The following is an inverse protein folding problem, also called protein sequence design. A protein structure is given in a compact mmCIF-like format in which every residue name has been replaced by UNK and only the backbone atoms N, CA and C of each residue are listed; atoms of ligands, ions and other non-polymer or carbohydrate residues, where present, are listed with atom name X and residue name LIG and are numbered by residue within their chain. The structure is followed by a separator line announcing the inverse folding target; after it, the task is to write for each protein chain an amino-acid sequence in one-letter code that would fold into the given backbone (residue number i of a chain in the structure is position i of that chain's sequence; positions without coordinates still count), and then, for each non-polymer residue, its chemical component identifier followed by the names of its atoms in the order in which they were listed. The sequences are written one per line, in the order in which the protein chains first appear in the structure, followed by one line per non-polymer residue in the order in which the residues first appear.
data_IF_086112081698
#
_entry.id   IF_086112081698
#
_cell.length_a   1.000
_cell.length_b   1.000
_cell.length_c   1.000
_cell.angle_alpha   90.00
_cell.angle_beta   90.00
_cell.angle_gamma   90.00
#
_symmetry.space_group_name_H-M   'P 1'
#
loop_
_entity.id
_entity.type
_entity.pdbx_description
1 polymer ?
#
# COMPACT_ATOMS: atom_id res chain seq x y z
N UNK A 1 58.39 6.77 -33.90
CA UNK A 1 59.06 5.41 -33.82
C UNK A 1 58.58 4.84 -32.75
N UNK A 2 58.77 3.55 -33.38
CA UNK A 2 58.41 2.43 -34.18
C UNK A 2 57.45 1.54 -33.77
N UNK A 3 56.62 0.84 -35.36
CA UNK A 3 55.60 0.03 -35.72
C UNK A 3 56.31 -1.10 -35.43
N UNK A 4 55.85 -2.60 -35.25
CA UNK A 4 55.50 -3.79 -35.77
C UNK A 4 54.33 -4.69 -35.50
N UNK A 5 52.89 -4.92 -36.31
CA UNK A 5 53.03 -6.04 -37.06
C UNK A 5 53.29 -7.09 -36.30
N UNK A 6 51.95 -7.83 -36.65
CA UNK A 6 51.38 -9.06 -37.10
C UNK A 6 52.36 -10.30 -37.12
N UNK A 7 50.91 -11.59 -36.90
CA UNK A 7 51.54 -12.75 -37.01
C UNK A 7 50.41 -13.77 -36.68
N UNK A 8 49.65 -14.08 -38.30
CA UNK A 8 48.68 -15.60 -37.94
C UNK A 8 49.27 -16.44 -38.13
N UNK A 9 48.66 -17.46 -37.45
CA UNK A 9 48.90 -19.02 -37.78
C UNK A 9 47.86 -19.88 -37.81
N UNK A 10 47.19 -20.45 -37.91
CA UNK A 10 46.16 -21.37 -38.13
C UNK A 10 46.46 -22.76 -38.43
N UNK A 11 46.44 -23.80 -37.69
CA UNK A 11 46.18 -24.77 -38.36
C UNK A 11 44.99 -26.36 -38.09
N UNK A 12 44.71 -26.57 -38.70
CA UNK A 12 43.45 -27.86 -39.22
C UNK A 12 44.46 -28.90 -38.20
N UNK A 13 43.72 -30.23 -37.46
CA UNK A 13 43.87 -31.55 -38.33
C UNK A 13 42.62 -32.34 -37.44
N UNK A 14 42.44 -33.05 -39.21
CA UNK A 14 40.82 -34.19 -39.10
C UNK A 14 41.46 -35.34 -38.64
N UNK A 15 40.28 -35.90 -38.31
CA UNK A 15 40.20 -37.25 -38.51
C UNK A 15 40.55 -38.15 -37.29
N UNK A 16 39.13 -38.82 -36.93
CA UNK A 16 38.98 -40.17 -37.19
C UNK A 16 37.76 -40.82 -36.99
N UNK A 17 36.71 -41.64 -37.70
CA UNK A 17 35.77 -42.09 -37.59
C UNK A 17 35.99 -43.49 -37.02
N UNK A 18 35.38 -43.90 -35.85
CA UNK A 18 34.87 -45.13 -35.54
C UNK A 18 33.29 -46.04 -35.51
N UNK A 19 33.01 -46.87 -36.17
CA UNK A 19 31.24 -47.10 -36.17
C UNK A 19 31.75 -48.58 -35.03
N UNK A 20 30.85 -48.62 -34.59
CA UNK A 20 30.24 -49.97 -33.89
C UNK A 20 28.82 -49.76 -33.05
N UNK A 21 27.61 -50.16 -34.13
CA UNK A 21 26.83 -51.45 -33.41
C UNK A 21 25.82 -51.19 -32.53
N UNK A 22 24.64 -51.26 -32.46
CA UNK A 22 23.36 -51.87 -32.31
C UNK A 22 22.97 -51.90 -30.90
N UNK A 23 21.87 -50.97 -30.45
CA UNK A 23 20.71 -51.21 -29.43
C UNK A 23 19.57 -50.27 -29.42
N UNK A 24 18.70 -50.86 -29.99
CA UNK A 24 17.32 -50.68 -29.96
C UNK A 24 16.99 -50.89 -28.31
N UNK A 25 16.89 -48.79 -27.91
CA UNK A 25 16.14 -48.73 -27.17
C UNK A 25 14.55 -48.03 -27.54
N UNK A 26 13.65 -48.05 -27.44
CA UNK A 26 12.86 -46.85 -27.81
C UNK A 26 12.42 -46.56 -26.45
N UNK A 27 12.74 -44.88 -26.46
CA UNK A 27 12.59 -44.15 -25.31
C UNK A 27 11.02 -44.04 -25.79
N UNK A 28 9.71 -43.89 -25.26
CA UNK A 28 8.61 -43.66 -25.26
C UNK A 28 8.78 -42.00 -24.51
N UNK A 29 8.51 -40.72 -25.58
CA UNK A 29 8.65 -39.79 -24.98
C UNK A 29 7.45 -39.75 -24.55
N UNK A 30 6.89 -39.77 -23.17
CA UNK A 30 5.74 -39.51 -22.33
C UNK A 30 5.27 -38.00 -22.25
N UNK A 31 4.55 -37.61 -23.82
CA UNK A 31 4.30 -36.70 -23.41
C UNK A 31 3.62 -36.17 -22.07
N UNK A 32 3.65 -34.90 -21.99
CA UNK A 32 2.86 -34.31 -20.07
C UNK A 32 1.61 -34.28 -21.01
N UNK A 33 0.52 -34.20 -20.92
CA UNK A 33 -0.41 -33.54 -21.40
C UNK A 33 -0.78 -32.14 -20.66
N UNK A 34 -0.90 -31.20 -21.81
CA UNK A 34 -1.14 -29.91 -21.78
C UNK A 34 -1.97 -29.82 -20.81
N UNK A 35 -2.29 -28.82 -19.33
CA UNK A 35 -3.10 -28.48 -18.93
C UNK A 35 -3.93 -28.14 -19.61
N UNK A 36 -5.38 -28.22 -19.96
CA UNK A 36 -6.17 -27.43 -20.65
C UNK A 36 -7.28 -26.55 -19.56
N UNK A 37 -6.43 -25.54 -19.30
CA UNK A 37 -7.50 -24.17 -18.92
C UNK A 37 -8.67 -24.68 -19.14
N UNK A 38 -10.38 -25.43 -18.94
CA UNK A 38 -11.53 -25.53 -19.01
C UNK A 38 -11.89 -24.13 -18.78
N UNK A 39 -12.61 -23.03 -19.63
CA UNK A 39 -13.36 -22.01 -19.90
C UNK A 39 -14.52 -23.04 -18.74
N UNK A 40 -14.81 -22.64 -18.01
CA UNK A 40 -16.37 -22.81 -17.20
C UNK A 40 -17.15 -21.99 -18.04
N UNK A 41 -17.80 -23.54 -18.62
CA UNK A 41 -18.83 -23.37 -19.24
C UNK A 41 -20.43 -22.00 -18.42
N UNK A 42 -20.86 -21.79 -19.20
CA UNK A 42 -22.06 -20.91 -18.96
C UNK A 42 -23.03 -20.95 -17.32
N UNK A 43 -23.43 -22.72 -17.50
CA UNK A 43 -23.72 -23.09 -16.32
C UNK A 43 -22.89 -22.77 -14.62
N UNK A 44 -21.50 -23.27 -15.15
CA UNK A 44 -20.67 -22.70 -14.09
C UNK A 44 -20.60 -21.31 -13.76
N UNK A 45 -20.68 -20.57 -14.26
CA UNK A 45 -20.33 -19.10 -14.19
C UNK A 45 -21.61 -18.25 -13.53
N UNK A 46 -23.12 -19.07 -13.84
CA UNK A 46 -24.16 -18.84 -13.39
C UNK A 46 -24.32 -19.28 -11.75
N UNK A 47 -23.80 -20.22 -11.53
CA UNK A 47 -23.86 -20.91 -10.06
C UNK A 47 -22.41 -20.41 -9.12
N UNK A 48 -21.39 -19.89 -9.80
CA UNK A 48 -19.87 -18.91 -9.44
C UNK A 48 -20.97 -17.50 -8.47
N UNK A 49 -21.70 -17.09 -9.35
CA UNK A 49 -22.16 -16.09 -9.52
C UNK A 49 -23.41 -15.83 -7.94
N UNK A 50 -24.05 -17.53 -8.28
CA UNK A 50 -24.81 -17.28 -6.80
C UNK A 50 -24.30 -17.38 -5.79
N UNK A 51 -23.35 -18.47 -6.10
CA UNK A 51 -22.47 -18.03 -4.62
C UNK A 51 -21.74 -17.14 -4.07
N UNK A 52 -21.58 -16.10 -4.57
CA UNK A 52 -20.97 -14.45 -4.65
C UNK A 52 -21.72 -14.30 -4.23
N UNK A 53 -23.45 -13.41 -4.57
CA UNK A 53 -24.59 -13.39 -4.20
C UNK A 53 -24.75 -13.61 -2.75
N UNK A 54 -24.70 -14.72 -2.09
CA UNK A 54 -25.16 -15.65 -1.39
C UNK A 54 -24.15 -15.21 -0.16
N UNK A 55 -22.61 -15.23 -0.40
CA UNK A 55 -21.74 -14.68 0.22
C UNK A 55 -21.48 -13.16 1.00
N UNK A 56 -21.75 -12.57 -0.58
CA UNK A 56 -21.93 -10.84 -0.19
C UNK A 56 -23.66 -10.84 0.79
N UNK A 57 -24.23 -11.29 0.89
CA UNK A 57 -25.52 -11.02 1.27
C UNK A 57 -25.10 -11.60 2.88
N UNK A 58 -24.49 -13.00 3.24
CA UNK A 58 -24.51 -13.58 4.20
C UNK A 58 -23.45 -12.35 5.32
N UNK A 59 -22.42 -11.87 4.79
CA UNK A 59 -21.88 -11.00 5.40
C UNK A 59 -22.14 -9.31 5.19
N UNK A 60 -22.94 -9.04 4.70
CA UNK A 60 -23.54 -7.72 4.70
C UNK A 60 -22.31 -7.01 3.94
N UNK A 61 -22.01 -7.24 2.58
CA UNK A 61 -21.06 -6.39 2.17
C UNK A 61 -21.25 -5.45 1.42
N UNK A 62 -20.39 -5.02 2.01
CA UNK A 62 -20.76 -2.98 1.48
C UNK A 62 -19.03 -2.29 1.39
N UNK A 63 -18.99 -2.70 -0.21
CA UNK A 63 -17.83 -2.17 -0.80
C UNK A 63 -17.78 -0.74 -1.07
N UNK A 64 -18.68 -0.34 -1.13
CA UNK A 64 -18.56 1.31 -1.19
C UNK A 64 -18.83 1.85 0.23
N UNK A 65 -18.59 1.11 1.30
CA UNK A 65 -18.77 2.10 2.07
C UNK A 65 -17.28 2.70 2.58
N UNK A 66 -17.16 3.15 3.84
CA UNK A 66 -16.01 4.47 4.20
C UNK A 66 -14.81 3.09 4.58
N UNK A 67 -13.41 3.81 4.80
CA UNK A 67 -12.49 3.28 5.19
C UNK A 67 -11.68 4.17 6.16
N UNK A 68 -11.36 3.54 6.94
CA UNK A 68 -10.71 4.48 8.03
C UNK A 68 -9.34 4.66 7.78
N UNK A 69 -8.38 5.54 7.31
CA UNK A 69 -7.17 6.16 7.06
C UNK A 69 -6.55 6.95 8.09
N UNK A 70 -5.80 6.73 8.67
CA UNK A 70 -5.47 6.68 10.53
C UNK A 70 -4.03 7.10 9.94
N UNK A 71 -3.69 8.38 10.46
CA UNK A 71 -2.36 9.32 10.33
C UNK A 71 -1.50 9.08 11.52
N UNK A 72 -0.33 8.48 12.11
CA UNK A 72 0.62 8.51 12.76
C UNK A 72 1.37 9.63 12.69
N UNK A 73 2.14 10.00 13.83
CA UNK A 73 3.79 10.65 13.29
C UNK A 73 4.64 9.46 14.32
N UNK A 74 4.88 10.06 15.57
CA UNK A 74 6.03 9.62 16.05
C UNK A 74 4.73 8.51 17.60
N UNK A 75 5.59 7.21 17.73
CA UNK A 75 5.46 6.38 19.12
C UNK A 75 5.96 6.54 19.99
N UNK A 76 6.73 7.21 21.19
CA UNK A 76 7.14 7.59 21.93
C UNK A 76 6.76 7.55 23.46
N UNK A 77 7.60 6.92 24.29
CA UNK A 77 7.23 7.01 25.79
C UNK A 77 6.87 8.43 26.72
N UNK A 78 7.47 9.54 25.79
CA UNK A 78 6.72 10.74 26.48
C UNK A 78 6.23 11.50 25.05
N UNK A 79 5.13 11.66 24.96
CA UNK A 79 4.55 12.56 24.43
C UNK A 79 4.91 14.08 24.60
N UNK A 80 4.87 14.73 23.70
CA UNK A 80 5.54 16.29 23.58
C UNK A 80 4.86 17.14 22.57
N UNK A 81 3.88 16.56 21.51
CA UNK A 81 2.66 16.90 20.78
C UNK A 81 1.94 16.27 20.69
N UNK A 82 0.72 17.29 20.13
CA UNK A 82 -0.31 16.12 20.23
C UNK A 82 -0.86 14.93 19.56
N UNK A 83 -0.17 15.15 18.22
CA UNK A 83 0.20 13.77 17.53
C UNK A 83 1.09 12.50 17.93
N UNK A 84 0.95 12.48 18.94
CA UNK A 84 2.56 11.41 19.78
C UNK A 84 1.86 10.76 20.32
N UNK A 85 2.05 9.25 19.75
CA UNK A 85 1.29 8.33 20.83
C UNK A 85 2.19 7.55 21.69
N UNK A 86 2.01 7.06 22.59
CA UNK A 86 2.27 6.30 23.44
C UNK A 86 2.71 4.81 22.39
N UNK A 87 3.73 3.99 22.89
CA UNK A 87 3.35 2.74 22.59
C UNK A 87 2.35 1.65 22.94
N UNK A 88 2.09 1.71 24.50
CA UNK A 88 0.49 1.42 24.79
C UNK A 88 -0.45 1.81 24.33
N UNK A 89 -0.58 2.91 24.28
CA UNK A 89 -1.87 3.78 23.30
C UNK A 89 -1.80 3.14 21.79
N UNK A 90 -0.88 3.15 21.26
CA UNK A 90 -0.67 2.85 19.51
C UNK A 90 -0.97 1.16 19.44
N UNK A 91 -0.04 0.06 20.86
CA UNK A 91 -0.48 -1.28 20.78
C UNK A 91 -2.24 -1.32 20.95
N UNK A 92 -3.01 -0.73 21.80
CA UNK A 92 -4.28 -0.97 22.32
C UNK A 92 -5.25 -0.63 21.15
N UNK A 93 -5.05 0.28 20.49
CA UNK A 93 -5.45 0.32 18.69
C UNK A 93 -5.28 -0.16 17.82
N UNK A 94 -4.04 -0.86 17.91
CA UNK A 94 -4.06 -1.94 16.93
C UNK A 94 -5.07 -3.30 17.37
N UNK A 95 -4.37 -3.59 18.34
CA UNK A 95 -5.68 -4.60 18.79
C UNK A 95 -7.09 -4.38 19.10
N UNK A 96 -7.50 -3.37 19.47
CA UNK A 96 -8.54 -3.07 19.01
C UNK A 96 -9.13 -3.11 17.60
N UNK A 97 -8.41 -2.43 16.54
CA UNK A 97 -8.74 -2.98 15.42
C UNK A 97 -8.55 -4.19 14.71
N UNK A 98 -8.04 -5.56 15.42
CA UNK A 98 -7.95 -6.59 15.34
C UNK A 98 -9.06 -7.17 15.57
N UNK A 99 -9.44 -6.62 16.95
CA UNK A 99 -10.95 -7.40 17.79
C UNK A 99 -11.93 -6.89 16.83
N UNK A 100 -11.60 -6.07 16.52
CA UNK A 100 -13.03 -5.12 15.42
C UNK A 100 -13.20 -5.66 14.13
N UNK A 101 -12.39 -6.80 13.27
CA UNK A 101 -12.81 -7.38 12.29
C UNK A 101 -12.02 -6.29 11.39
N UNK A 102 -10.80 -5.15 11.91
CA UNK A 102 -10.41 -4.53 10.43
C UNK A 102 -8.37 -5.86 10.50
N UNK A 103 -8.49 -5.29 8.97
CA UNK A 103 -7.34 -5.48 8.40
C UNK A 103 -6.88 -4.53 7.46
N UNK A 104 -5.16 -4.43 7.83
CA UNK A 104 -4.57 -3.25 7.38
C UNK A 104 -4.66 -3.67 5.90
N UNK A 105 -4.34 -2.43 4.89
CA UNK A 105 -4.01 -2.30 4.19
C UNK A 105 -2.77 -1.35 4.03
N UNK A 106 -2.11 -1.49 2.61
CA UNK A 106 -1.54 -0.12 2.79
C UNK A 106 -2.15 0.81 1.58
N UNK A 107 -1.67 2.21 1.56
CA UNK A 107 -2.27 3.08 0.84
C UNK A 107 -2.42 2.90 -0.70
N UNK A 108 -1.57 2.25 -1.01
CA UNK A 108 -1.40 1.81 -2.66
C UNK A 108 -2.44 0.72 -2.85
N UNK A 109 -2.55 -0.07 -2.24
CA UNK A 109 -3.68 -1.06 -1.99
C UNK A 109 -4.95 -0.01 -2.40
N UNK A 110 -5.31 0.46 -1.24
CA UNK A 110 -6.26 1.60 -1.26
C UNK A 110 -6.65 2.48 -2.47
N UNK A 111 -5.89 3.48 -2.99
CA UNK A 111 -5.76 4.11 -3.89
C UNK A 111 -5.64 3.38 -5.64
N UNK A 112 -5.33 2.55 -5.52
CA UNK A 112 -5.40 1.65 -6.67
C UNK A 112 -6.90 0.57 -6.80
N UNK A 113 -7.74 0.74 -5.41
CA UNK A 113 -8.69 -0.79 -5.06
C UNK A 113 -8.12 -1.70 -5.15
N UNK A 114 -6.96 -2.12 -5.29
CA UNK A 114 -6.76 -3.51 -5.41
C UNK A 114 -6.34 -4.36 -3.63
N UNK A 115 -7.94 -4.13 -3.12
CA UNK A 115 -8.35 -4.47 -1.11
C UNK A 115 -8.59 -5.71 -1.59
N UNK A 116 -7.59 -6.85 -0.92
CA UNK A 116 -7.92 -8.19 -1.29
C UNK A 116 -7.60 -8.59 0.68
N UNK A 117 -8.66 -8.57 0.89
CA UNK A 117 -9.10 -9.14 2.43
C UNK A 117 -10.33 -10.18 2.76
N UNK A 118 -10.46 -10.85 3.48
CA UNK A 118 -11.38 -12.18 3.70
C UNK A 118 -12.92 -11.25 3.65
N UNK A 119 -13.56 -12.20 3.20
CA UNK A 119 -15.20 -11.78 3.09
C UNK A 119 -16.00 -11.54 4.71
N UNK A 120 -16.20 -10.23 4.33
CA UNK A 120 -17.19 -10.01 6.11
C UNK A 120 -15.74 -9.11 7.20
N UNK A 121 -14.80 -8.64 6.42
CA UNK A 121 -14.09 -8.63 7.09
C UNK A 121 -14.15 -6.76 6.57
N UNK A 122 -13.07 -5.38 7.23
CA UNK A 122 -12.77 -4.11 7.07
C UNK A 122 -11.69 -3.73 7.14
N UNK A 123 -11.21 -2.77 5.90
CA UNK A 123 -9.89 -2.48 5.63
C UNK A 123 -9.84 -1.22 6.60
N UNK A 124 -8.45 -0.77 7.21
CA UNK A 124 -7.76 -0.16 7.52
C UNK A 124 -6.64 0.46 6.67
N UNK A 125 -6.54 1.66 6.90
CA UNK A 125 -5.14 2.22 6.35
C UNK A 125 -4.10 2.88 7.22
N UNK A 126 -2.94 2.36 7.49
CA UNK A 126 -2.45 2.69 8.52
C UNK A 126 -1.01 3.74 7.89
N UNK A 127 -1.19 4.75 7.93
CA UNK A 127 -0.07 5.77 7.57
C UNK A 127 0.85 6.63 8.33
N UNK A 128 2.15 6.29 8.15
CA UNK A 128 3.41 7.09 9.00
C UNK A 128 3.89 8.21 8.52
N UNK A 129 3.95 9.37 8.88
CA UNK A 129 4.26 10.72 8.23
C UNK A 129 5.87 11.13 9.14
N UNK A 130 6.26 11.94 8.61
CA UNK A 130 7.87 12.50 8.69
C UNK A 130 8.91 11.68 8.94
N UNK A 131 9.04 9.99 8.93
CA UNK A 131 9.95 9.04 8.84
C UNK A 131 10.51 8.87 10.18
N UNK A 132 9.85 9.23 11.50
CA UNK A 132 10.86 9.47 12.99
C UNK A 132 10.90 8.20 13.14
N UNK A 133 12.51 8.34 13.73
CA UNK A 133 13.22 7.05 14.29
C UNK A 133 12.12 6.21 15.68
N UNK A 134 11.45 6.84 15.96
CA UNK A 134 10.48 5.61 16.64
C UNK A 134 9.52 5.03 15.61
N UNK A 135 9.19 5.51 14.63
CA UNK A 135 8.50 4.74 13.69
C UNK A 135 9.12 3.08 13.13
N UNK A 136 10.38 2.98 12.59
CA UNK A 136 11.42 2.59 12.63
C UNK A 136 12.97 2.68 13.45
N UNK A 137 13.28 1.88 14.06
CA UNK A 137 15.07 1.68 14.05
C UNK A 137 15.22 -0.06 14.28
N UNK A 138 16.36 0.08 13.02
CA UNK A 138 16.91 -1.68 13.25
C UNK A 138 18.08 -1.30 14.44
N UNK A 139 18.14 -2.71 14.80
CA UNK A 139 19.13 -3.18 16.14
C UNK A 139 20.49 -3.74 15.04
N UNK A 140 21.41 -3.68 15.78
CA UNK A 140 22.56 -4.17 15.06
C UNK A 140 22.16 -5.76 14.33
N UNK A 141 21.23 -6.44 14.77
CA UNK A 141 21.09 -7.82 13.89
C UNK A 141 19.64 -7.39 12.76
N UNK A 142 19.46 -6.06 12.51
CA UNK A 142 18.73 -6.07 11.53
C UNK A 142 17.27 -5.89 11.61
N UNK A 143 16.75 -6.39 13.11
CA UNK A 143 15.50 -5.66 13.49
C UNK A 143 15.16 -5.17 14.48
N UNK A 144 13.69 -4.70 13.98
CA UNK A 144 13.29 -3.56 14.54
C UNK A 144 12.98 -3.31 15.97
N UNK A 145 13.59 -2.34 16.68
CA UNK A 145 13.93 -2.24 17.98
C UNK A 145 12.72 -2.26 18.76
N UNK A 146 12.37 -3.02 19.62
CA UNK A 146 11.19 -2.72 20.49
C UNK A 146 10.76 -1.61 21.06
N UNK A 147 9.33 -1.08 21.10
CA UNK A 147 8.44 0.18 21.27
C UNK A 147 8.38 1.03 19.93
N UNK A 148 9.51 0.32 18.91
CA UNK A 148 9.21 1.15 17.52
C UNK A 148 7.35 0.86 16.85
N UNK A 149 7.06 1.76 16.37
CA UNK A 149 5.35 1.40 15.52
C UNK A 149 6.25 0.13 14.67
N UNK A 150 6.72 -0.26 13.89
CA UNK A 150 7.14 -1.51 13.22
C UNK A 150 6.62 -2.84 14.12
N UNK A 151 7.74 -2.95 15.15
CA UNK A 151 7.95 -3.72 16.53
C UNK A 151 6.69 -4.22 16.72
N UNK A 152 5.77 -3.13 17.48
CA UNK A 152 4.85 -3.52 18.38
C UNK A 152 3.06 -3.67 17.00
N UNK A 153 3.73 -2.88 15.75
CA UNK A 153 2.48 -3.67 14.45
C UNK A 153 2.92 -5.00 14.11
N UNK A 154 3.73 -5.67 14.00
CA UNK A 154 4.27 -7.02 13.86
C UNK A 154 4.09 -8.32 14.87
N UNK A 155 4.16 -7.21 16.13
CA UNK A 155 3.28 -7.65 17.33
C UNK A 155 2.39 -8.39 17.32
N UNK A 156 1.59 -7.79 17.20
CA UNK A 156 -0.12 -7.52 16.99
C UNK A 156 -0.42 -8.47 16.36
N UNK A 157 -0.07 -8.53 15.36
CA UNK A 157 -0.59 -9.13 14.06
C UNK A 157 0.23 -10.73 14.27
N UNK A 158 0.97 -11.26 15.04
CA UNK A 158 1.26 -12.25 15.71
C UNK A 158 0.65 -12.64 16.49
N UNK A 159 -0.26 -12.05 16.94
CA UNK A 159 -1.20 -12.38 18.51
C UNK A 159 -2.97 -12.49 17.71
N UNK A 160 -2.81 -12.04 16.73
CA UNK A 160 -3.99 -11.67 15.55
C UNK A 160 -4.20 -12.47 14.50
N UNK A 161 -4.25 -13.52 14.55
CA UNK A 161 -4.29 -14.11 12.77
C UNK A 161 -5.51 -12.91 11.63
N UNK A 162 -4.90 -13.36 11.01
CA UNK A 162 -5.48 -12.20 9.59
C UNK A 162 -5.78 -11.16 9.87
N UNK A 163 -4.61 -10.13 11.44
CA UNK A 163 -4.26 -8.83 10.99
C UNK A 163 -3.09 -8.66 10.32
N UNK A 164 -2.92 -8.24 9.18
CA UNK A 164 -2.32 -7.88 8.70
C UNK A 164 -0.97 -6.69 8.83
N UNK A 165 0.65 -7.49 9.16
CA UNK A 165 1.06 -6.29 9.89
C UNK A 165 1.96 -5.66 8.44
N UNK A 166 0.86 -4.59 7.98
CA UNK A 166 1.33 -3.66 6.65
C UNK A 166 0.93 -2.44 7.30
N UNK A 167 2.13 -1.43 6.98
CA UNK A 167 1.40 0.22 6.61
C UNK A 167 2.08 0.53 5.63
N UNK A 168 1.35 2.20 5.79
CA UNK A 168 2.73 3.30 4.71
C UNK A 168 3.40 4.07 4.89
N UNK A 169 4.39 4.13 4.71
CA UNK A 169 5.48 5.33 5.59
C UNK A 169 5.50 6.19 4.43
N UNK A 170 5.47 7.62 4.78
CA UNK A 170 5.43 8.55 4.08
C UNK A 170 6.71 9.60 4.57
N UNK A 171 7.90 9.35 3.74
CA UNK A 171 9.16 9.71 3.87
C UNK A 171 9.58 10.95 3.31
N UNK A 172 10.38 11.47 4.25
CA UNK A 172 11.12 13.02 3.67
C UNK A 172 12.71 12.84 3.82
N UNK A 173 13.71 13.35 3.87
CA UNK A 173 15.45 13.31 3.58
C UNK A 173 15.65 12.81 5.20
N UNK A 174 15.32 13.36 5.94
CA UNK A 174 15.24 13.02 7.26
C UNK A 174 14.51 11.36 7.46
N UNK A 175 15.73 10.44 6.92
CA UNK A 175 14.99 9.55 7.09
C UNK A 175 15.11 8.47 8.56
N UNK A 176 14.26 7.83 9.69
CA UNK A 176 14.86 7.20 10.33
C UNK A 176 15.25 7.47 11.43
N UNK A 177 16.03 8.32 11.55
CA UNK A 177 17.23 8.70 11.71
C UNK A 177 18.57 8.29 11.60
N UNK A 178 18.69 8.28 10.36
CA UNK A 178 19.77 7.13 9.50
C UNK A 178 20.43 8.38 8.52
N UNK A 179 21.76 8.20 8.58
CA UNK A 179 22.72 9.11 7.53
C UNK A 179 23.32 8.63 6.70
N UNK A 180 23.34 8.99 5.26
CA UNK A 180 23.70 8.77 4.10
C UNK A 180 22.99 7.70 3.39
N UNK A 181 23.07 7.91 2.18
CA UNK A 181 22.30 6.89 1.30
C UNK A 181 22.20 5.10 1.78
N UNK A 182 23.25 4.91 1.85
CA UNK A 182 23.78 3.49 2.72
C UNK A 182 22.70 3.27 3.35
N UNK A 183 22.68 3.77 4.26
CA UNK A 183 21.68 3.19 5.67
C UNK A 183 20.24 3.52 5.46
N UNK A 184 19.67 5.16 4.29
CA UNK A 184 18.62 4.57 4.32
C UNK A 184 18.12 4.00 3.16
N UNK A 185 19.27 3.51 2.44
CA UNK A 185 18.55 2.04 1.19
C UNK A 185 18.25 1.16 1.93
N UNK A 186 19.14 0.83 2.92
CA UNK A 186 18.85 -0.41 3.99
C UNK A 186 17.99 -0.72 4.87
N UNK A 187 17.34 0.79 5.05
CA UNK A 187 15.96 1.01 6.14
C UNK A 187 14.89 0.81 4.71
N UNK A 188 14.79 1.45 4.27
CA UNK A 188 13.83 1.53 3.07
C UNK A 188 13.80 -0.11 2.28
N UNK A 189 14.92 -0.49 2.19
CA UNK A 189 15.07 -1.88 1.78
C UNK A 189 14.13 -2.92 2.37
N UNK A 190 14.51 -2.69 3.71
CA UNK A 190 14.06 -3.53 4.80
C UNK A 190 12.30 -3.12 5.10
N UNK A 191 11.84 -2.20 4.92
CA UNK A 191 10.84 -1.78 4.96
C UNK A 191 9.55 -2.23 3.75
N UNK A 192 10.14 -2.67 2.40
CA UNK A 192 10.08 -2.77 1.33
C UNK A 192 9.82 -4.84 0.93
N UNK A 193 10.46 -5.15 1.77
CA UNK A 193 11.27 -6.86 1.66
C UNK A 193 10.03 -7.11 2.94
N UNK A 194 9.97 -6.14 3.71
CA UNK A 194 8.79 -7.18 4.94
C UNK A 194 7.29 -6.45 4.52
N UNK A 195 7.14 -5.65 2.94
CA UNK A 195 5.59 -5.86 2.88
C UNK A 195 5.07 -4.57 2.84
N UNK A 196 5.75 -3.67 3.82
CA UNK A 196 4.91 -2.29 4.07
C UNK A 196 5.42 -1.65 2.62
N UNK A 197 4.73 -0.01 2.44
CA UNK A 197 4.67 0.53 1.28
C UNK A 197 4.92 1.63 1.59
N UNK A 198 5.80 2.46 0.71
CA UNK A 198 6.95 3.52 0.75
C UNK A 198 6.14 4.95 -0.26
N UNK A 199 5.57 5.68 0.74
CA UNK A 199 4.75 6.88 -0.02
C UNK A 199 5.44 8.21 0.36
N UNK A 200 5.63 9.41 -0.81
CA UNK A 200 6.63 10.41 -0.96
C UNK A 200 5.74 11.24 0.00
N UNK A 201 6.58 12.17 0.79
CA UNK A 201 5.97 13.23 1.92
C UNK A 201 6.48 14.75 1.72
N UNK A 202 6.89 15.10 0.44
CA UNK A 202 7.72 16.16 -0.21
C UNK A 202 9.07 15.24 0.06
N UNK A 203 10.59 15.84 -0.57
CA UNK A 203 12.01 16.10 0.27
C UNK A 203 11.91 16.70 1.41
N UNK A 204 11.66 18.02 1.73
CA UNK A 204 11.53 19.08 2.70
C UNK A 204 10.48 19.07 3.81
N UNK A 205 9.33 17.98 3.25
CA UNK A 205 8.50 18.99 4.23
C UNK A 205 7.94 20.29 4.12
N UNK A 206 7.58 20.43 3.13
CA UNK A 206 7.23 22.30 2.63
C UNK A 206 5.99 22.03 2.29
N UNK A 207 5.53 22.68 3.34
CA UNK A 207 3.78 23.26 2.98
C UNK A 207 3.75 24.08 1.41
N UNK A 208 3.00 23.26 1.07
CA UNK A 208 2.22 23.49 -0.57
C UNK A 208 1.72 24.74 -0.96
N UNK A 209 0.87 24.69 -0.03
CA UNK A 209 -0.37 26.13 0.09
C UNK A 209 0.37 27.43 -0.55
N UNK A 210 0.07 27.95 -1.36
CA UNK A 210 0.36 28.73 -1.83
C UNK A 210 1.56 29.26 -2.37
N UNK A 211 2.08 28.15 -2.74
CA UNK A 211 3.67 28.31 -3.70
C UNK A 211 3.35 27.86 -5.15
N UNK A 212 4.17 28.26 -5.90
CA UNK A 212 4.29 28.42 -7.43
C UNK A 212 4.28 27.00 -8.26
N UNK A 213 3.78 26.53 -8.95
CA UNK A 213 3.92 25.36 -9.77
C UNK A 213 5.28 25.05 -9.61
N UNK A 214 6.43 25.26 -9.78
CA UNK A 214 7.17 24.82 -10.01
C UNK A 214 8.04 25.01 -8.45
N UNK A 215 7.88 25.66 -7.53
CA UNK A 215 8.00 25.03 -6.14
C UNK A 215 7.32 23.46 -5.63
N UNK A 216 6.18 24.02 -6.37
CA UNK A 216 5.20 22.17 -5.83
C UNK A 216 5.88 21.16 -6.55
N UNK A 217 6.19 21.16 -7.60
CA UNK A 217 6.53 20.14 -8.57
C UNK A 217 8.04 19.70 -8.15
N UNK A 218 8.54 20.75 -7.98
CA UNK A 218 10.48 20.49 -7.84
C UNK A 218 10.51 19.83 -6.06
N UNK A 219 9.33 19.96 -5.38
CA UNK A 219 9.62 19.65 -4.03
C UNK A 219 8.92 17.77 -3.85
N UNK A 220 7.81 17.63 -4.42
CA UNK A 220 7.50 16.51 -4.79
C UNK A 220 8.28 15.73 -5.89
N UNK A 221 9.05 16.19 -6.54
CA UNK A 221 9.92 15.23 -7.94
C UNK A 221 11.56 15.08 -6.72
N UNK A 222 11.95 15.60 -6.05
CA UNK A 222 12.84 15.54 -5.34
C UNK A 222 12.53 14.84 -4.52
N UNK A 223 11.54 14.47 -3.40
CA UNK A 223 10.91 13.43 -2.45
C UNK A 223 10.99 12.02 -3.65
N UNK A 224 10.34 12.42 -4.91
CA UNK A 224 9.90 11.02 -5.54
C UNK A 224 11.49 10.50 -6.03
N UNK A 225 12.30 10.91 -6.42
CA UNK A 225 13.53 10.62 -6.69
C UNK A 225 14.44 10.28 -5.76
N UNK A 226 14.41 10.96 -4.56
CA UNK A 226 15.12 10.31 -3.35
C UNK A 226 14.45 8.79 -3.28
N UNK A 227 13.22 8.37 -2.99
CA UNK A 227 13.16 7.14 -2.93
C UNK A 227 13.25 6.23 -4.04
N UNK A 228 12.92 6.80 -4.92
CA UNK A 228 13.13 5.90 -6.43
C UNK A 228 14.99 5.46 -6.27
N UNK A 229 15.70 6.74 -6.12
CA UNK A 229 17.24 6.40 -6.20
C UNK A 229 17.85 5.17 -5.32
N UNK A 230 16.62 5.68 -4.04
CA UNK A 230 17.28 3.89 -3.11
C UNK A 230 16.70 2.83 -2.62
N UNK A 231 15.47 2.81 -3.12
CA UNK A 231 15.06 1.02 -3.39
C UNK A 231 14.79 1.08 -4.79
N UNK A 232 14.71 1.63 -5.69
CA UNK A 232 14.59 1.28 -7.38
C UNK A 232 12.97 1.90 -7.77
N UNK A 233 12.20 1.47 -6.17
CA UNK A 233 10.91 1.21 -6.71
C UNK A 233 9.86 2.76 -6.92
N UNK A 234 8.95 3.44 -7.25
CA UNK A 234 9.03 4.53 -6.84
C UNK A 234 7.22 4.27 -6.01
N UNK A 235 7.39 5.57 -5.21
CA UNK A 235 6.07 5.66 -4.43
C UNK A 235 4.70 5.88 -5.40
N UNK A 236 4.13 5.42 -5.00
CA UNK A 236 2.36 5.27 -5.71
C UNK A 236 1.48 6.38 -5.23
N UNK A 237 1.95 6.81 -4.08
CA UNK A 237 1.08 7.70 -3.22
C UNK A 237 1.90 9.23 -3.11
N UNK A 238 1.29 9.97 -2.37
CA UNK A 238 1.82 11.44 -1.78
C UNK A 238 1.07 11.65 -0.77
N UNK A 239 1.65 12.00 0.47
CA UNK A 239 1.14 12.44 1.53
C UNK A 239 1.89 13.84 1.74
N UNK A 240 0.33 14.86 1.70
CA UNK A 240 1.23 16.57 1.55
C UNK A 240 1.19 16.78 3.14
N UNK A 241 2.80 18.13 3.27
CA UNK A 241 2.63 18.51 4.78
C UNK A 241 1.62 19.43 4.98
N UNK A 242 1.45 19.21 6.35
CA UNK A 242 0.16 19.98 7.06
C UNK A 242 -0.97 19.60 6.14
N UNK A 243 -1.54 18.30 5.63
CA UNK A 243 -2.72 18.31 4.78
C UNK A 243 -3.05 19.33 3.71
N UNK A 244 -1.91 20.43 3.55
CA UNK A 244 -1.86 21.43 2.73
C UNK A 244 -2.27 21.29 1.31
N UNK A 245 -2.90 21.01 0.35
CA UNK A 245 -3.17 21.52 -1.10
C UNK A 245 -2.31 22.41 -1.51
N UNK A 246 -1.45 22.40 -2.74
CA UNK A 246 -1.70 23.28 -3.87
C UNK A 246 -2.99 24.16 -4.23
N UNK A 247 -2.66 25.53 -5.09
CA UNK A 247 -3.60 26.31 -5.75
C UNK A 247 -4.20 25.07 -6.81
N UNK A 248 -3.37 24.32 -7.39
CA UNK A 248 -4.17 23.38 -8.16
C UNK A 248 -3.64 22.26 -7.79
N UNK A 249 -4.13 21.16 -7.25
CA UNK A 249 -4.41 20.24 -6.63
C UNK A 249 -3.80 19.34 -7.67
N UNK A 250 -4.01 19.05 -9.08
CA UNK A 250 -3.67 17.91 -9.56
C UNK A 250 -1.99 18.58 -9.98
N UNK A 251 -0.79 19.60 -9.54
CA UNK A 251 0.45 19.64 -9.49
C UNK A 251 0.59 18.65 -8.34
N UNK A 252 -0.15 18.42 -7.06
CA UNK A 252 0.48 17.21 -6.29
C UNK A 252 0.17 15.52 -6.86
N UNK A 253 -0.57 15.45 -7.87
CA UNK A 253 -0.84 13.89 -8.56
C UNK A 253 0.20 13.70 -9.55
N UNK A 254 0.02 15.14 -10.34
CA UNK A 254 1.34 14.39 -11.90
C UNK A 254 2.32 15.86 -12.05
N UNK A 255 2.82 15.66 -12.14
CA UNK A 255 4.34 16.45 -12.64
C UNK A 255 5.34 16.15 -13.57
N UNK A 256 6.50 16.98 -13.95
CA UNK A 256 7.50 16.65 -14.06
C UNK A 256 8.26 17.94 -13.66
N UNK A 257 9.56 17.73 -12.86
CA UNK A 257 10.50 18.92 -12.32
C UNK A 257 12.10 18.33 -12.50
N UNK A 258 13.55 18.72 -12.59
CA UNK A 258 14.23 18.44 -12.70
C UNK A 258 14.71 17.12 -13.18
N UNK A 259 14.02 16.87 -14.58
CA UNK A 259 13.83 15.30 -15.23
C UNK A 259 13.44 14.44 -14.26
N UNK A 260 12.56 14.43 -13.62
CA UNK A 260 11.33 13.89 -12.72
C UNK A 260 10.53 13.49 -12.99
N UNK A 261 9.52 12.53 -13.34
CA UNK A 261 8.41 12.93 -13.60
C UNK A 261 7.74 11.84 -12.17
N UNK A 262 6.51 12.39 -12.18
CA UNK A 262 5.94 11.34 -10.97
C UNK A 262 4.34 11.70 -11.24
N UNK A 263 3.58 10.50 -11.13
CA UNK A 263 2.00 10.19 -10.99
C UNK A 263 1.53 9.49 -9.95
N UNK A 264 0.87 9.83 -9.35
CA UNK A 264 0.32 8.82 -7.59
C UNK A 264 -1.19 8.04 -8.63
N UNK A 265 -1.45 7.55 -8.32
CA UNK A 265 -2.66 6.88 -7.67
C UNK A 265 -3.27 7.49 -6.59
N UNK A 266 -2.91 8.10 -5.52
CA UNK A 266 -3.75 9.39 -4.56
C UNK A 266 -2.75 10.43 -4.04
N UNK A 267 -3.52 11.10 -3.58
CA UNK A 267 -2.85 12.73 -2.65
C UNK A 267 -3.58 12.44 -1.40
N UNK A 268 -2.85 11.91 -0.35
CA UNK A 268 -3.77 12.20 1.45
C UNK A 268 -3.62 13.29 1.75
N UNK A 269 -4.43 14.07 2.48
CA UNK A 269 -4.39 15.15 3.30
C UNK A 269 -4.59 14.56 4.60
N UNK A 270 -4.15 15.93 5.76
CA UNK A 270 -4.22 15.57 7.00
C UNK A 270 -6.23 15.99 6.99
N UNK A 271 -7.37 14.97 7.73
CA UNK A 271 -8.51 15.35 7.59
C UNK A 271 -9.11 15.08 8.60
N UNK A 272 -10.45 15.04 8.99
CA UNK A 272 -10.92 14.85 9.98
C UNK A 272 -12.44 13.57 9.64
N UNK A 273 -12.61 12.76 8.70
CA UNK A 273 -13.13 11.97 8.28
C UNK A 273 -12.46 10.72 7.66
N UNK A 274 -13.58 9.70 7.77
CA UNK A 274 -12.81 8.32 6.84
C UNK A 274 -13.04 8.35 5.48
N UNK A 275 -11.92 8.03 4.65
CA UNK A 275 -12.21 8.15 3.55
C UNK A 275 -13.61 7.35 2.18
N UNK A 276 -13.69 8.02 1.86
CA UNK A 276 -14.79 6.85 0.83
C UNK A 276 -14.04 5.91 0.00
N UNK A 277 -14.73 5.12 -0.04
CA UNK A 277 -14.08 3.45 -0.78
C UNK A 277 -13.86 3.93 -2.40
N UNK A 278 -12.51 3.62 -2.61
CA UNK A 278 -11.80 3.58 -4.10
C UNK A 278 -13.08 2.96 -5.21
N UNK A 279 -13.99 2.17 -4.83
CA UNK A 279 -15.23 1.93 -5.67
C UNK A 279 -16.46 3.26 -5.86
N UNK A 280 -16.59 3.67 -4.70
CA UNK A 280 -17.52 4.96 -4.78
C UNK A 280 -17.56 6.28 -5.69
N UNK A 281 -18.48 6.82 -6.39
CA UNK A 281 -18.40 8.29 -7.24
C UNK A 281 -17.57 8.92 -6.53
N UNK A 282 -17.83 8.83 -4.81
CA UNK A 282 -17.57 10.25 -4.11
C UNK A 282 -15.66 10.25 -3.97
N UNK A 283 -15.49 8.88 -4.31
CA UNK A 283 -13.54 8.96 -4.06
C UNK A 283 -12.60 10.36 -5.03
N UNK A 284 -12.36 10.86 -4.44
CA UNK A 284 -11.24 11.96 -4.94
C UNK A 284 -9.96 11.68 -4.69
N UNK A 285 -9.29 11.26 -5.71
CA UNK A 285 -8.18 10.64 -5.41
C UNK A 285 -7.10 11.77 -5.66
N UNK A 286 -7.43 13.11 -5.47
CA UNK A 286 -6.68 14.25 -5.87
C UNK A 286 -6.73 14.89 -4.38
N UNK A 287 -7.31 14.33 -3.25
CA UNK A 287 -7.85 15.14 -1.90
C UNK A 287 -8.55 13.53 -0.55
N UNK A 288 -7.76 12.24 -0.50
CA UNK A 288 -8.04 11.87 0.20
C UNK A 288 -7.91 12.08 1.80
N UNK A 289 -9.12 12.27 2.23
CA UNK A 289 -8.98 12.54 4.07
C UNK A 289 -8.16 11.12 4.62
N UNK A 290 -7.61 11.78 5.50
CA UNK A 290 -6.76 11.02 6.73
C UNK A 290 -7.78 11.30 8.22
N UNK A 291 -7.60 10.21 9.06
CA UNK A 291 -7.87 10.67 10.58
C UNK A 291 -6.96 10.36 11.56
N UNK A 292 -6.63 11.67 12.41
CA UNK A 292 -5.54 11.98 13.40
C UNK A 292 -5.90 10.65 14.52
N UNK A 293 -4.46 9.93 14.67
CA UNK A 293 -4.36 8.57 15.34
C UNK A 293 -4.40 9.86 17.14
N UNK A 294 -5.66 9.69 17.81
CA UNK A 294 -5.85 10.61 18.93
C UNK A 294 -6.89 9.67 19.65
N UNK A 295 -7.06 9.97 20.83
CA UNK A 295 -8.11 9.14 22.24
C UNK A 295 -8.94 10.78 21.52
N UNK A 296 -10.23 10.24 22.81
CA UNK A 296 -11.51 11.57 22.57
C UNK A 296 -11.66 12.42 23.32
N UNK A 297 -10.29 13.55 22.99
CA UNK A 297 -9.85 14.75 23.89
C UNK A 297 -10.30 15.75 23.08
N UNK A 298 -11.15 16.97 23.70
CA UNK A 298 -11.14 18.64 22.46
C UNK A 298 -12.30 18.20 21.33
N UNK A 299 -11.47 18.28 20.19
CA UNK A 299 -11.90 18.56 19.13
C UNK A 299 -11.96 16.89 18.59
N UNK A 300 -11.03 15.82 19.12
CA UNK A 300 -10.99 14.59 18.43
C UNK A 300 -12.11 13.58 19.45
N UNK A 301 -13.17 14.40 20.01
CA UNK A 301 -14.03 13.35 20.55
C UNK A 301 -15.07 13.45 19.46
N UNK A 302 -14.66 14.22 18.62
CA UNK A 302 -15.77 13.57 17.40
C UNK A 302 -14.60 13.53 15.84
N UNK A 303 -13.54 14.11 16.04
CA UNK A 303 -13.01 13.71 14.54
C UNK A 303 -11.57 13.09 14.34
N UNK A 304 -11.20 12.29 15.38
CA UNK A 304 -9.80 11.73 15.32
C UNK A 304 -10.14 9.73 15.65
N UNK A 305 -9.70 9.41 15.56
CA UNK A 305 -9.43 7.57 15.39
C UNK A 305 -10.44 6.94 16.48
N UNK A 306 -10.41 6.79 17.10
CA UNK A 306 -11.27 6.23 18.50
C UNK A 306 -12.56 6.85 18.48
N UNK A 307 -12.78 8.12 17.72
CA UNK A 307 -14.39 8.64 17.55
C UNK A 307 -14.73 7.63 16.34
N UNK A 308 -14.19 8.32 15.55
CA UNK A 308 -14.37 7.58 14.39
C UNK A 308 -14.86 5.68 13.71
N UNK A 309 -14.02 4.83 14.67
CA UNK A 309 -13.66 3.54 14.93
C UNK A 309 -15.40 3.50 15.79
N UNK A 310 -15.50 4.38 16.92
CA UNK A 310 -16.49 3.95 17.83
C UNK A 310 -17.66 4.13 16.40
N UNK A 311 -17.95 4.97 16.25
CA UNK A 311 -19.02 5.46 15.19
C UNK A 311 -19.16 4.56 13.87
N UNK A 312 -18.50 4.25 13.41
CA UNK A 312 -18.19 3.26 12.31
C UNK A 312 -18.80 1.80 12.70
N UNK A 313 -18.51 1.62 14.00
CA UNK A 313 -19.17 -0.01 14.70
C UNK A 313 -20.53 0.34 14.75
N UNK A 314 -20.99 1.53 15.29
CA UNK A 314 -22.56 1.73 15.47
C UNK A 314 -22.90 1.75 14.06
N UNK A 315 -22.86 2.07 13.38
CA UNK A 315 -22.96 2.33 11.73
C UNK A 315 -22.59 1.46 10.82
N UNK A 316 -22.82 -0.13 10.84
CA UNK A 316 -21.95 -1.03 9.79
C UNK A 316 -22.43 -0.90 8.55
N UNK A 317 -23.63 -0.24 8.21
CA UNK A 317 -24.09 0.24 6.74
C UNK A 317 -23.48 1.20 6.00
N UNK A 318 -22.18 2.28 7.18
CA UNK A 318 -21.78 3.15 5.82
C UNK A 318 -20.43 2.83 6.45
N UNK A 319 -20.14 2.08 7.12
CA UNK A 319 -18.47 0.89 7.12
C UNK A 319 -18.42 0.14 5.75
N UNK A 320 -17.24 0.18 5.20
CA UNK A 320 -16.40 -1.21 4.25
C UNK A 320 -16.66 -2.23 4.73
N UNK A 321 -17.38 -3.45 4.25
CA UNK A 321 -17.50 -4.61 4.39
C UNK A 321 -17.08 -5.47 3.35
N UNK A 322 -16.13 -6.39 2.90
CA UNK A 322 -15.28 -6.72 2.18
C UNK A 322 -16.51 -8.06 1.98
N UNK A 323 -16.92 -8.77 0.45
CA UNK A 323 -17.31 -9.90 0.22
C UNK A 323 -16.22 -11.12 -0.22
N UNK A 324 -14.95 -11.01 -0.02
CA UNK A 324 -13.57 -11.97 -0.11
C UNK A 324 -13.31 -11.95 -1.54
N UNK A 325 -14.15 -11.22 -2.45
CA UNK A 325 -13.65 -11.41 -3.54
C UNK A 325 -12.59 -10.06 -4.40
N UNK A 326 -11.71 -9.86 -4.61
CA UNK A 326 -10.70 -8.77 -5.22
C UNK A 326 -11.29 -8.85 -6.95
N UNK A 327 -12.25 -9.03 -7.24
CA UNK A 327 -13.00 -9.18 -9.16
C UNK A 327 -13.84 -9.00 -8.55
N UNK A 328 -14.92 -8.69 -7.23
CA UNK A 328 -16.16 -7.59 -7.48
C UNK A 328 -16.14 -6.54 -6.50
N UNK A 329 -17.47 -6.34 -6.92
CA UNK A 329 -17.47 -5.00 -6.00
C UNK A 329 -19.17 -4.90 -5.38
N UNK A 330 -19.12 -5.75 -3.93
CA UNK A 330 -20.38 -5.91 -3.72
C UNK A 330 -21.12 -4.85 -2.95
N UNK A 331 -22.28 -4.88 -2.91
CA UNK A 331 -22.69 -3.72 -2.04
C UNK A 331 -24.68 -4.06 -2.20
N UNK A 332 -25.24 -3.53 -1.17
CA UNK A 332 -26.95 -3.53 -1.14
C UNK A 332 -27.48 -2.27 -2.58
N UNK A 333 -28.68 -3.56 -3.03
CA UNK A 333 -29.00 -2.28 -4.47
C UNK A 333 -29.25 -1.26 -4.10
N UNK A 334 -29.81 -0.78 -2.95
CA UNK A 334 -29.93 0.53 -2.82
C UNK A 334 -28.56 1.40 -3.15
N UNK A 335 -27.71 0.99 -3.14
CA UNK A 335 -26.47 1.85 -2.87
C UNK A 335 -25.87 1.63 -4.36
N UNK A 336 -26.25 1.12 -5.34
CA UNK A 336 -26.15 1.43 -6.98
C UNK A 336 -25.71 2.49 -7.50
N UNK A 337 -26.51 3.52 -7.15
CA UNK A 337 -26.59 5.02 -7.66
C UNK A 337 -25.06 5.41 -7.32
N UNK A 338 -24.58 5.02 -6.16
CA UNK A 338 -23.29 5.87 -5.83
C UNK A 338 -22.04 4.94 -6.53
N UNK A 339 -21.81 3.78 -7.12
CA UNK A 339 -20.70 3.05 -8.13
C UNK A 339 -20.28 4.14 -8.39
N UNK A 340 -18.59 4.31 -8.90
CA UNK A 340 -17.92 4.94 -9.66
C UNK A 340 -18.01 4.44 -11.16
N UNK A 341 -18.67 4.70 -12.01
CA UNK A 341 -19.03 4.35 -13.53
C UNK A 341 -17.24 3.59 -13.94
N UNK A 342 -16.27 3.69 -13.56
CA UNK A 342 -15.30 2.19 -13.90
C UNK A 342 -15.29 1.16 -13.77
N UNK A 343 -16.14 0.85 -12.23
CA UNK A 343 -16.54 -0.10 -12.23
C UNK A 343 -17.98 -1.03 -12.19
N UNK A 344 -18.24 -0.40 -12.33
CA UNK A 344 -19.82 -0.75 -13.52
C UNK A 344 -19.90 -2.64 -13.73
N UNK A 345 -18.96 -2.75 -14.12
CA UNK A 345 -18.75 -4.35 -15.25
C UNK A 345 -18.51 -5.14 -13.65
N UNK A 346 -18.31 -4.77 -12.85
CA UNK A 346 -17.59 -5.57 -11.77
C UNK A 346 -18.36 -5.61 -10.45
N UNK A 347 -19.40 -5.03 -10.56
CA UNK A 347 -20.88 -5.06 -9.41
C UNK A 347 -21.46 -6.49 -9.55
N UNK A 348 -21.64 -6.22 -8.20
CA UNK A 348 -22.15 -7.70 -7.41
C UNK A 348 -23.51 -6.77 -6.09
N UNK A 349 -24.19 -6.25 -7.00
CA UNK A 349 -25.36 -6.35 -6.09
C UNK A 349 -26.29 -6.89 -5.84
N UNK A 350 -26.56 -7.18 -3.64
CA UNK A 350 -27.49 -8.49 -3.54
C UNK A 350 -28.91 -7.67 -3.24
#
# INVERSE_FOLDING_TARGET
MGRFRAGHVGVLSLGVVALAACGQGESKVVAQPAASHKQAGPASAQEARKAALATAAKVKANELGQIPVIMYHRVVAKPSVTDDRTPQQFRAELERLAKDGYVPITAKEFATGKISIPAGRHPVVLTFDDSSPSQLTLDGAGKPKPDTAVAILQDVARQHPGFRPVATFYVIKDMFGTFGPEAQAQTLGWLRDNGFDIGNHTRDHLNLRGRSKQQVTDQIAAGHKLVTSLIKDAPVTLALPYGNQPSTKDWAMHGDAAGVKYDYAGVFLAGYTPAASPFSKDFDPLGIPRIRAMDKVGDCARFCSTAWLDWLNAHPEDRYTSDGDIKTVAFPKFKAPYVAQRFNRYTLPY
#
